data_IF_391384601168
#
_entry.id   IF_391384601168
#
_cell.length_a   1.000
_cell.length_b   1.000
_cell.length_c   1.000
_cell.angle_alpha   90.00
_cell.angle_beta   90.00
_cell.angle_gamma   90.00
#
_symmetry.space_group_name_H-M   'P 1'
#
loop_
_entity.id
_entity.type
_entity.pdbx_description
1 polymer ?
#
# COMPACT_ATOMS: atom_id res chain seq x y z
N UNK A 1 9.69 -1.94 -15.01
CA UNK A 1 9.60 -2.30 -16.43
C UNK A 1 9.16 -0.52 -17.27
N UNK A 2 8.26 0.43 -16.47
CA UNK A 2 8.08 2.00 -16.87
C UNK A 2 8.67 2.52 -16.57
N UNK A 3 9.74 2.76 -15.86
CA UNK A 3 10.28 3.83 -15.57
C UNK A 3 11.10 4.17 -16.79
N UNK A 4 11.66 5.55 -16.59
CA UNK A 4 11.86 6.23 -17.96
C UNK A 4 13.51 6.60 -17.90
N UNK A 5 14.36 5.63 -19.24
CA UNK A 5 15.68 5.52 -19.12
C UNK A 5 16.35 4.14 -19.33
N UNK A 6 15.11 2.99 -19.13
CA UNK A 6 15.29 1.80 -19.08
C UNK A 6 14.54 0.93 -20.22
N UNK A 7 14.81 1.27 -21.25
CA UNK A 7 14.12 0.63 -22.30
C UNK A 7 13.51 -1.01 -22.48
N UNK A 8 14.86 -1.83 -21.66
CA UNK A 8 14.77 -3.01 -21.54
C UNK A 8 14.14 -3.65 -20.42
N UNK A 9 13.90 -2.57 -19.56
CA UNK A 9 13.46 -2.73 -17.77
C UNK A 9 14.81 -2.40 -17.10
N UNK A 10 14.38 -3.06 -15.64
CA UNK A 10 15.41 -2.90 -14.65
C UNK A 10 14.75 -3.27 -13.37
N UNK A 11 15.37 -4.10 -12.81
CA UNK A 11 15.49 -5.02 -11.38
C UNK A 11 14.80 -3.84 -10.47
N UNK A 12 14.08 -3.67 -9.35
CA UNK A 12 13.82 -2.76 -8.50
C UNK A 12 15.67 -2.57 -7.58
N UNK A 13 15.77 -3.89 -7.03
CA UNK A 13 16.81 -3.87 -6.38
C UNK A 13 18.34 -3.05 -7.22
N UNK A 14 18.41 -3.25 -8.72
CA UNK A 14 19.23 -2.77 -9.33
C UNK A 14 18.87 -0.86 -9.25
N UNK A 15 18.20 -0.81 -9.73
CA UNK A 15 17.22 0.38 -9.86
C UNK A 15 17.63 1.21 -8.55
N UNK A 16 17.42 1.09 -7.38
CA UNK A 16 17.78 1.47 -6.45
C UNK A 16 19.23 1.74 -6.25
N UNK A 17 20.13 0.91 -6.24
CA UNK A 17 21.91 0.62 -6.57
C UNK A 17 22.16 2.01 -8.04
N UNK A 18 21.39 2.16 -8.74
CA UNK A 18 21.72 2.82 -9.80
C UNK A 18 21.75 4.68 -9.56
N UNK A 19 20.65 4.93 -8.72
CA UNK A 19 19.67 5.93 -8.51
C UNK A 19 20.63 6.88 -6.97
N UNK A 20 21.07 5.43 -6.18
CA UNK A 20 22.11 5.56 -5.14
C UNK A 20 23.51 5.84 -5.50
N UNK A 21 23.88 5.60 -6.34
CA UNK A 21 25.34 5.80 -7.03
C UNK A 21 25.48 7.32 -7.83
N UNK A 22 24.23 7.48 -8.29
CA UNK A 22 23.98 8.75 -9.07
C UNK A 22 23.91 9.88 -7.87
N UNK A 23 23.17 9.81 -6.61
CA UNK A 23 23.19 10.52 -5.99
C UNK A 23 24.55 10.98 -5.34
N UNK A 24 25.40 9.59 -4.92
CA UNK A 24 26.32 9.75 -4.22
C UNK A 24 27.77 10.11 -4.71
N UNK A 25 27.34 10.22 -6.29
CA UNK A 25 28.58 11.40 -7.43
C UNK A 25 28.11 12.69 -7.50
N UNK A 26 27.41 13.06 -6.83
CA UNK A 26 26.75 14.61 -6.19
C UNK A 26 26.98 15.07 -4.54
N UNK A 27 28.06 14.14 -4.31
CA UNK A 27 28.43 14.49 -2.90
C UNK A 27 27.10 14.10 -1.96
N UNK A 28 26.14 13.21 -1.93
CA UNK A 28 25.07 12.73 -1.25
C UNK A 28 25.93 11.87 -0.09
N UNK A 29 26.06 12.41 1.21
CA UNK A 29 26.14 11.37 2.58
C UNK A 29 24.68 10.53 2.22
N UNK A 30 24.98 9.33 2.29
CA UNK A 30 23.64 8.21 2.60
C UNK A 30 24.08 7.68 3.06
N UNK A 31 23.02 7.04 4.47
CA UNK A 31 23.12 6.62 5.92
C UNK A 31 22.09 6.00 5.91
N UNK A 32 22.30 4.44 6.60
CA UNK A 32 21.07 3.83 6.99
C UNK A 32 20.45 4.11 8.49
N UNK A 33 19.45 3.73 8.79
CA UNK A 33 19.02 3.99 9.91
C UNK A 33 18.08 4.54 9.78
N UNK A 34 16.53 4.16 11.03
CA UNK A 34 15.08 4.80 10.83
C UNK A 34 15.28 5.99 12.10
N UNK A 35 14.51 6.83 10.97
CA UNK A 35 14.08 8.42 11.68
C UNK A 35 13.14 8.08 12.94
N UNK A 36 13.50 8.04 14.36
CA UNK A 36 12.71 7.69 15.50
C UNK A 36 11.70 8.93 15.52
N UNK A 37 11.75 10.10 15.84
CA UNK A 37 11.65 11.38 16.63
C UNK A 37 11.86 11.92 15.19
N UNK A 38 11.44 13.42 15.15
CA UNK A 38 11.88 14.16 15.16
C UNK A 38 11.18 15.83 16.28
N UNK A 39 12.17 16.69 16.64
CA UNK A 39 12.29 18.45 16.12
C UNK A 39 12.03 19.23 15.38
N UNK A 40 10.55 19.28 15.02
CA UNK A 40 10.90 21.17 14.12
C UNK A 40 10.07 22.16 14.92
N UNK A 41 10.35 22.06 16.32
CA UNK A 41 9.79 23.51 16.45
C UNK A 41 10.76 24.89 16.85
N UNK A 42 12.14 24.56 16.60
CA UNK A 42 12.92 25.45 15.90
C UNK A 42 14.38 24.98 15.32
N UNK A 43 14.72 25.84 13.84
CA UNK A 43 15.85 25.74 13.51
C UNK A 43 17.07 26.06 14.21
N UNK A 44 18.07 24.91 14.51
CA UNK A 44 18.33 23.69 13.56
C UNK A 44 17.64 22.56 13.86
N UNK A 45 16.75 22.18 13.16
CA UNK A 45 15.97 20.94 13.30
C UNK A 45 16.42 19.67 13.80
N UNK A 46 15.87 19.27 14.89
CA UNK A 46 16.29 17.80 15.28
C UNK A 46 15.65 16.69 14.74
N UNK A 47 16.16 15.45 14.08
CA UNK A 47 15.86 14.37 13.78
C UNK A 47 16.89 13.60 14.62
N UNK A 48 15.96 12.53 15.53
CA UNK A 48 16.52 10.91 15.78
C UNK A 48 16.51 10.08 14.92
N UNK A 49 17.92 9.38 15.09
CA UNK A 49 17.69 8.07 14.07
C UNK A 49 18.12 6.98 15.09
N UNK A 50 17.68 5.57 15.30
CA UNK A 50 17.80 4.70 15.89
C UNK A 50 17.54 4.91 17.56
N UNK A 51 16.48 6.00 17.49
CA UNK A 51 16.54 6.01 18.86
C UNK A 51 17.21 6.84 19.95
N UNK A 52 18.70 6.86 19.49
CA UNK A 52 20.05 7.51 20.60
C UNK A 52 20.45 8.79 19.56
N UNK A 53 20.94 8.54 18.56
CA UNK A 53 21.59 9.49 17.14
C UNK A 53 20.89 10.44 16.86
N UNK A 54 21.05 12.07 16.97
CA UNK A 54 21.00 12.95 16.84
C UNK A 54 21.11 13.51 15.41
N UNK A 55 20.72 13.85 14.27
CA UNK A 55 21.22 14.73 13.26
C UNK A 55 20.61 16.28 13.31
N UNK A 56 20.60 17.54 13.56
CA UNK A 56 21.01 18.95 13.46
C UNK A 56 20.75 19.20 11.76
N UNK A 57 19.45 20.01 11.36
CA UNK A 57 19.63 20.42 10.11
C UNK A 57 19.12 21.71 10.15
N UNK A 58 19.33 22.67 9.22
CA UNK A 58 18.34 24.03 8.92
C UNK A 58 17.58 23.69 7.90
N UNK A 59 17.08 22.75 7.28
CA UNK A 59 16.07 22.46 6.24
C UNK A 59 16.17 20.79 6.12
N UNK A 60 14.64 20.47 5.93
CA UNK A 60 14.32 18.98 6.13
C UNK A 60 13.76 18.71 4.81
N UNK A 61 13.64 17.61 4.00
CA UNK A 61 12.83 16.96 3.43
C UNK A 61 12.35 15.78 3.10
N UNK A 62 11.07 15.83 3.96
CA UNK A 62 10.05 14.34 4.62
C UNK A 62 9.68 13.46 2.99
N UNK A 63 10.48 12.54 3.01
CA UNK A 63 10.46 11.64 1.61
C UNK A 63 9.55 10.07 2.10
N UNK A 64 9.00 9.88 3.56
CA UNK A 64 8.98 8.62 3.70
C UNK A 64 8.39 8.08 3.57
N UNK A 65 7.50 7.94 2.34
CA UNK A 65 6.19 7.32 1.76
C UNK A 65 5.02 6.69 2.50
N UNK A 66 4.76 5.78 2.42
CA UNK A 66 3.62 5.26 2.75
C UNK A 66 3.62 3.94 2.80
N UNK A 67 3.21 3.29 3.91
CA UNK A 67 2.61 1.44 4.33
C UNK A 67 1.75 1.03 3.86
N UNK A 68 1.57 -0.08 3.17
CA UNK A 68 0.50 -0.22 2.36
C UNK A 68 -0.66 -1.26 3.80
N UNK A 69 -1.85 -1.01 3.92
CA UNK A 69 -2.30 -1.52 5.25
C UNK A 69 -2.88 -3.02 5.17
N UNK A 70 -2.89 -3.80 6.01
CA UNK A 70 -2.99 -5.11 6.22
C UNK A 70 -4.45 -4.79 7.20
N UNK A 71 -5.32 -6.61 7.35
CA UNK A 71 -6.25 -6.79 7.90
C UNK A 71 -5.92 -6.89 9.25
N UNK A 72 -4.35 -7.39 9.64
CA UNK A 72 -3.51 -7.61 10.90
C UNK A 72 -3.93 -9.19 10.88
N UNK A 73 -4.06 -10.13 10.15
CA UNK A 73 -4.41 -11.17 9.97
C UNK A 73 -2.80 -12.45 10.69
N UNK A 74 -2.89 -12.78 11.25
CA UNK A 74 -1.54 -13.89 11.91
C UNK A 74 -1.26 -14.29 10.23
N UNK A 75 -1.91 -14.90 9.77
CA UNK A 75 -1.81 -15.53 8.45
C UNK A 75 -1.13 -14.76 7.35
N UNK A 76 -1.29 -12.93 7.32
CA UNK A 76 -0.76 -12.47 6.22
C UNK A 76 0.98 -12.00 5.85
N UNK A 77 1.19 -12.23 7.51
CA UNK A 77 2.58 -12.37 7.83
C UNK A 77 3.25 -14.04 7.25
N UNK A 78 2.72 -14.85 7.42
CA UNK A 78 3.27 -15.95 7.13
C UNK A 78 2.90 -16.29 5.71
N UNK A 79 1.94 -15.80 4.62
CA UNK A 79 2.03 -16.13 3.40
C UNK A 79 2.27 -14.55 2.70
N UNK A 80 3.45 -13.64 2.95
CA UNK A 80 3.68 -12.90 2.82
C UNK A 80 4.74 -13.06 1.67
N UNK A 81 4.35 -12.70 0.07
CA UNK A 81 5.30 -13.19 -0.65
C UNK A 81 5.06 -14.78 -1.33
N UNK A 82 4.18 -15.19 -0.85
CA UNK A 82 3.92 -16.90 -0.51
C UNK A 82 2.32 -16.97 -1.17
N UNK A 83 1.43 -15.71 -1.77
CA UNK A 83 -0.10 -15.62 -1.57
C UNK A 83 -0.97 -14.03 -1.61
N UNK A 84 -0.01 -13.72 -0.46
CA UNK A 84 -0.49 -12.18 0.20
C UNK A 84 0.05 -11.30 -0.54
N UNK A 85 -0.15 -10.28 -1.40
CA UNK A 85 0.13 -8.76 -2.08
C UNK A 85 -0.41 -7.99 -1.64
N UNK A 86 0.06 -6.45 -1.45
CA UNK A 86 -0.73 -5.66 -1.27
C UNK A 86 -0.46 -4.81 -2.53
N UNK A 87 0.24 -5.40 -3.79
CA UNK A 87 0.32 -4.59 -4.66
C UNK A 87 -0.04 -5.57 -6.53
N UNK A 88 -1.06 -5.14 -6.59
CA UNK A 88 -1.47 -5.96 -7.79
C UNK A 88 -0.48 -6.01 -9.12
N UNK A 89 -0.34 -4.55 -9.52
CA UNK A 89 0.49 -3.91 -10.71
C UNK A 89 2.47 -4.80 -10.38
N UNK A 90 2.68 -5.03 -9.22
CA UNK A 90 3.75 -5.88 -9.13
C UNK A 90 3.91 -7.57 -9.14
N UNK A 91 2.61 -7.73 -8.76
CA UNK A 91 2.54 -9.61 -8.80
C UNK A 91 1.60 -9.84 -8.77
N UNK A 92 0.87 -9.55 -9.81
CA UNK A 92 -0.02 -10.01 -10.70
C UNK A 92 0.08 -10.59 -11.94
N UNK A 93 1.08 -10.79 -12.11
CA UNK A 93 2.02 -11.32 -13.39
C UNK A 93 2.66 -13.11 -13.17
N UNK A 94 2.05 -12.95 -11.78
CA UNK A 94 2.47 -14.53 -10.83
C UNK A 94 1.07 -15.33 -10.84
N UNK A 95 0.10 -14.48 -10.78
CA UNK A 95 -1.38 -15.00 -10.92
C UNK A 95 -2.18 -15.11 -12.14
N UNK A 96 -1.33 -15.35 -13.84
CA UNK A 96 -1.74 -15.70 -14.47
C UNK A 96 -2.63 -16.48 -14.13
N UNK A 97 -3.83 -16.74 -14.96
CA UNK A 97 -4.79 -17.74 -15.23
C UNK A 97 -5.16 -18.42 -13.55
N UNK A 98 -5.12 -17.90 -12.95
CA UNK A 98 -5.33 -18.23 -11.68
C UNK A 98 -6.65 -17.54 -10.75
N UNK A 99 -7.11 -18.23 -9.80
CA UNK A 99 -8.16 -17.57 -9.14
C UNK A 99 -7.69 -16.22 -7.94
N UNK A 100 -8.23 -15.35 -7.81
CA UNK A 100 -7.56 -14.36 -6.93
C UNK A 100 -8.48 -13.72 -6.18
N UNK A 101 -8.33 -13.33 -4.71
CA UNK A 101 -9.39 -12.35 -4.29
C UNK A 101 -8.56 -11.25 -3.94
N UNK A 102 -9.37 -9.56 -4.35
CA UNK A 102 -8.93 -8.58 -3.94
C UNK A 102 -9.63 -8.22 -2.80
N UNK A 103 -9.19 -7.71 -2.13
CA UNK A 103 -9.82 -7.25 -0.31
C UNK A 103 -10.28 -5.47 -0.60
N UNK A 104 -10.79 -4.97 -0.50
CA UNK A 104 -11.61 -3.57 -0.91
C UNK A 104 -12.84 -3.11 -1.46
N UNK A 105 -12.95 -1.57 -1.45
CA UNK A 105 -14.35 -1.76 -1.77
C UNK A 105 -14.36 0.35 -1.91
N UNK A 106 -12.96 0.46 -2.76
CA UNK A 106 -12.63 1.87 -3.23
C UNK A 106 -12.16 1.74 -4.27
N UNK A 107 -11.77 3.46 -5.56
CA UNK A 107 -11.59 3.20 -6.19
C UNK A 107 -10.11 2.46 -6.74
N UNK A 108 -9.02 2.37 -5.92
CA UNK A 108 -7.92 1.33 -5.66
C UNK A 108 -8.23 0.17 -5.54
N UNK A 109 -9.35 -0.65 -5.19
CA UNK A 109 -9.80 -2.17 -5.19
C UNK A 109 -10.50 -2.32 -6.37
N UNK A 110 -10.91 -1.51 -6.83
CA UNK A 110 -11.70 -1.97 -8.46
C UNK A 110 -10.60 -1.73 -9.44
N UNK A 111 -9.54 -0.75 -9.77
CA UNK A 111 -8.71 -0.81 -10.23
C UNK A 111 -7.80 -1.61 -10.15
N UNK A 112 -7.68 -2.20 -8.74
CA UNK A 112 -6.78 -3.84 -9.48
C UNK A 112 -7.30 -5.04 -9.70
N UNK A 113 -8.72 -5.05 -8.65
CA UNK A 113 -9.93 -6.56 -9.37
C UNK A 113 -9.68 -6.10 -10.89
N UNK A 114 -9.39 -5.08 -11.55
CA UNK A 114 -10.12 -5.03 -13.21
C UNK A 114 -8.70 -5.32 -14.00
N UNK A 115 -7.24 -4.68 -13.12
CA UNK A 115 -6.26 -4.86 -13.82
C UNK A 115 -6.07 -6.86 -13.30
N UNK A 116 -6.37 -7.03 -12.46
CA UNK A 116 -5.94 -8.66 -12.55
C UNK A 116 -7.13 -8.96 -13.20
N UNK A 117 -8.13 -9.22 -13.67
CA UNK A 117 -8.89 -9.94 -14.46
C UNK A 117 -8.22 -9.80 -15.89
N UNK A 118 -7.81 -9.13 -16.06
CA UNK A 118 -6.75 -9.06 -17.45
C UNK A 118 -5.59 -10.01 -17.16
N UNK A 119 -5.27 -10.80 -16.38
CA UNK A 119 -4.41 -11.62 -16.05
C UNK A 119 -5.09 -13.27 -15.43
N UNK A 120 -5.59 -12.79 -14.46
CA UNK A 120 -6.61 -14.04 -13.71
C UNK A 120 -7.68 -14.89 -14.27
N UNK A 121 -7.71 -16.44 -14.10
CA UNK A 121 -9.12 -16.72 -14.76
C UNK A 121 -10.43 -16.11 -13.71
N UNK A 122 -9.96 -15.80 -12.19
CA UNK A 122 -11.34 -15.17 -11.75
C UNK A 122 -11.05 -14.57 -10.76
N UNK A 123 -11.10 -13.46 -10.21
CA UNK A 123 -11.17 -12.53 -9.60
C UNK A 123 -12.88 -12.00 -8.66
N UNK A 124 -12.29 -12.65 -7.07
CA UNK A 124 -13.44 -12.24 -5.99
C UNK A 124 -13.02 -10.73 -5.51
N UNK A 125 -13.78 -9.45 -5.64
CA UNK A 125 -14.02 -8.78 -4.73
C UNK A 125 -14.69 -8.91 -3.38
N UNK A 126 -14.00 -8.47 -2.41
CA UNK A 126 -14.48 -9.09 -0.69
C UNK A 126 -14.54 -7.66 -0.51
N UNK A 127 -15.24 -7.43 -0.44
CA UNK A 127 -16.36 -5.78 0.51
C UNK A 127 -16.95 -6.17 1.31
N UNK A 128 -16.41 -5.14 2.49
CA UNK A 128 -17.33 -5.45 3.96
C UNK A 128 -18.43 -4.55 4.07
N UNK A 129 -18.71 -3.82 3.26
CA UNK A 129 -19.87 -2.68 3.18
C UNK A 129 -20.86 -3.75 1.87
N UNK A 130 -22.13 -3.29 1.97
CA UNK A 130 -22.93 -3.83 0.86
C UNK A 130 -23.52 -2.85 -0.19
N UNK A 131 -22.23 -1.95 -0.32
CA UNK A 131 -22.01 -1.00 -1.35
C UNK A 131 -19.97 -1.24 -1.87
N UNK A 132 -19.90 -0.49 -3.18
CA UNK A 132 -18.86 0.19 -2.94
C UNK A 132 -18.47 1.60 -3.42
N UNK A 133 -17.59 2.18 -2.49
CA UNK A 133 -17.04 3.43 -2.59
C UNK A 133 -16.35 4.21 -3.38
N UNK A 134 -16.16 3.36 -4.36
CA UNK A 134 -15.37 3.44 -5.53
C UNK A 134 -16.49 4.69 -6.05
N UNK A 135 -15.46 5.27 -7.32
CA UNK A 135 -16.71 5.91 -8.39
C UNK A 135 -17.30 5.28 -9.68
N UNK A 136 -18.33 6.07 -10.07
CA UNK A 136 -19.44 5.29 -10.46
C UNK A 136 -19.06 4.27 -11.83
N UNK A 137 -17.81 5.23 -12.28
CA UNK A 137 -17.23 4.56 -13.70
C UNK A 137 -16.18 3.19 -13.36
N UNK A 138 -16.12 3.44 -12.27
CA UNK A 138 -15.04 2.09 -11.56
C UNK A 138 -16.34 1.05 -11.10
N UNK A 139 -17.18 1.50 -10.57
CA UNK A 139 -18.57 0.27 -9.70
C UNK A 139 -19.02 -0.11 -11.35
N UNK A 140 -19.60 0.27 -12.68
CA UNK A 140 -19.64 -0.38 -13.90
C UNK A 140 -18.73 -1.32 -14.09
N UNK A 141 -17.47 -0.62 -14.41
CA UNK A 141 -16.44 -1.65 -14.95
C UNK A 141 -16.17 -2.57 -13.97
N UNK A 142 -16.46 -3.18 -12.95
CA UNK A 142 -16.19 -4.19 -11.69
C UNK A 142 -17.25 -5.22 -12.00
N UNK A 143 -18.91 -4.31 -11.81
CA UNK A 143 -20.01 -4.85 -12.00
C UNK A 143 -20.50 -5.81 -13.48
N UNK A 144 -19.66 -4.92 -14.44
CA UNK A 144 -20.22 -5.69 -15.75
C UNK A 144 -18.95 -6.46 -16.20
N UNK A 145 -17.81 -6.60 -15.33
CA UNK A 145 -16.65 -7.52 -15.98
C UNK A 145 -17.19 -9.17 -15.83
N UNK A 146 -16.79 -9.90 -16.80
CA UNK A 146 -17.45 -11.56 -16.66
C UNK A 146 -17.01 -12.08 -16.05
N UNK A 147 -15.26 -11.89 -15.29
CA UNK A 147 -14.35 -12.47 -14.54
C UNK A 147 -14.47 -11.73 -12.79
N UNK A 148 -15.20 -10.93 -12.97
CA UNK A 148 -15.03 -10.22 -11.59
C UNK A 148 -16.54 -10.43 -11.06
N UNK A 149 -16.66 -11.39 -9.31
CA UNK A 149 -17.40 -11.12 -8.80
C UNK A 149 -17.40 -10.46 -7.37
N UNK A 150 -18.22 -10.02 -7.29
CA UNK A 150 -18.16 -8.79 -5.92
C UNK A 150 -19.12 -9.50 -5.01
N UNK A 151 -18.41 -9.84 -3.49
CA UNK A 151 -18.75 -10.39 -2.68
C UNK A 151 -18.94 -9.12 -1.45
N UNK A 152 -20.07 -8.70 -1.21
CA UNK A 152 -20.65 -7.99 -0.59
C UNK A 152 -21.45 -8.41 0.77
N UNK A 153 -20.57 -7.28 1.91
CA UNK A 153 -21.04 -7.67 3.45
C UNK A 153 -20.21 -8.77 3.95
N UNK A 154 -18.58 -9.14 3.11
CA UNK A 154 -17.82 -10.40 3.44
C UNK A 154 -16.48 -9.78 3.98
N UNK A 155 -16.00 -10.42 5.09
CA UNK A 155 -14.53 -10.27 6.07
C UNK A 155 -14.14 -11.49 5.37
N UNK A 156 -12.94 -11.29 5.12
CA UNK A 156 -11.79 -11.74 5.17
C UNK A 156 -11.31 -12.30 6.36
N UNK A 157 -11.02 -13.02 7.39
CA UNK A 157 -10.79 -14.03 9.25
C UNK A 157 -10.15 -14.59 9.04
N UNK A 158 -9.22 -15.11 7.41
CA UNK A 158 -8.15 -16.01 7.69
C UNK A 158 -7.19 -16.51 6.50
N UNK A 159 -5.91 -17.30 6.30
CA UNK A 159 -5.78 -17.90 5.15
C UNK A 159 -5.39 -19.18 5.43
N UNK A 160 -5.63 -19.98 4.39
CA UNK A 160 -4.47 -21.37 4.57
C UNK A 160 -4.12 -21.78 3.02
N UNK A 161 -3.40 -22.61 3.72
CA UNK A 161 -2.29 -23.33 2.35
C UNK A 161 -0.99 -23.70 2.84
N UNK A 162 -0.74 -24.90 2.20
CA UNK A 162 0.67 -25.45 2.77
C UNK A 162 2.00 -24.62 2.43
N UNK A 163 2.02 -24.61 1.08
CA UNK A 163 3.70 -24.25 0.75
C UNK A 163 2.83 -22.39 0.11
N UNK A 164 1.91 -21.87 0.21
CA UNK A 164 1.67 -20.61 -0.16
C UNK A 164 0.02 -20.25 0.16
N UNK A 165 -0.88 -19.43 -0.48
CA UNK A 165 -2.42 -19.31 -0.30
C UNK A 165 -2.99 -20.28 -1.33
N UNK A 166 -3.64 -20.97 -0.37
CA UNK A 166 -4.78 -21.78 -1.03
C UNK A 166 -6.24 -21.40 -0.84
N UNK A 167 -6.52 -20.50 0.40
CA UNK A 167 -7.66 -20.16 -0.35
C UNK A 167 -7.71 -19.18 1.04
N UNK A 168 -9.05 -18.66 1.26
CA UNK A 168 -9.72 -17.20 2.64
C UNK A 168 -10.59 -18.07 3.25
N UNK A 169 -10.89 -18.00 4.51
CA UNK A 169 -11.53 -18.14 5.41
C UNK A 169 -13.03 -17.00 5.29
N UNK A 170 -13.95 -16.89 4.85
CA UNK A 170 -14.62 -15.37 4.61
C UNK A 170 -16.01 -15.85 5.80
N UNK A 171 -16.09 -14.45 6.30
CA UNK A 171 -17.67 -14.06 7.00
C UNK A 171 -18.50 -13.35 6.48
N UNK A 172 -19.59 -14.09 5.96
CA UNK A 172 -20.56 -12.91 5.69
C UNK A 172 -21.52 -12.52 6.52
N UNK A 173 -21.98 -10.99 6.14
CA UNK A 173 -22.74 -10.26 7.59
C UNK A 173 -22.29 -10.84 8.71
N UNK A 174 -20.93 -10.37 9.00
CA UNK A 174 -20.03 -10.62 10.66
C UNK A 174 -21.17 -9.78 11.58
N UNK A 175 -21.35 -10.70 12.66
CA UNK A 175 -22.28 -10.39 13.79
C UNK A 175 -23.69 -10.01 13.37
N UNK A 176 -23.91 -10.42 12.47
CA UNK A 176 -25.71 -10.53 12.56
C UNK A 176 -26.33 -11.35 12.66
N UNK A 177 -27.38 -11.99 12.85
CA UNK A 177 -28.35 -13.11 12.98
C UNK A 177 -27.93 -14.08 12.08
N UNK A 178 -27.68 -13.69 10.55
CA UNK A 178 -27.83 -14.67 9.54
C UNK A 178 -26.11 -14.61 8.96
N UNK A 179 -25.62 -14.45 9.78
CA UNK A 179 -23.85 -15.08 9.32
C UNK A 179 -23.59 -16.29 9.43
N UNK A 180 -22.50 -15.95 8.15
CA UNK A 180 -22.48 -17.31 7.76
C UNK A 180 -20.90 -17.46 7.08
N UNK A 181 -20.25 -18.54 7.37
CA UNK A 181 -18.96 -18.77 7.36
C UNK A 181 -18.24 -20.12 6.17
N UNK A 182 -17.84 -19.70 5.39
CA UNK A 182 -17.15 -20.76 4.80
C UNK A 182 -15.81 -20.60 4.15
N UNK A 183 -15.05 -21.39 3.64
CA UNK A 183 -14.00 -21.24 2.78
C UNK A 183 -14.14 -21.16 1.29
N UNK A 184 -12.94 -20.12 0.62
CA UNK A 184 -13.23 -19.84 -0.30
C UNK A 184 -11.45 -20.50 -1.27
N UNK A 185 -11.56 -21.17 -2.03
CA UNK A 185 -10.43 -21.60 -2.91
C UNK A 185 -10.09 -20.35 -3.65
N UNK A 186 -8.51 -20.02 -3.73
CA UNK A 186 -7.74 -18.53 -3.72
C UNK A 186 -6.36 -19.51 -4.14
N UNK A 187 -5.21 -18.63 -5.41
CA UNK A 187 -4.11 -19.22 -5.40
C UNK A 187 -2.93 -17.74 -4.66
N UNK A 188 -4.30 -16.49 -4.37
CA UNK A 188 -3.28 -14.91 -4.26
C UNK A 188 -4.45 -14.20 -3.20
N UNK A 189 -4.21 -13.22 -2.58
CA UNK A 189 -5.29 -12.43 -1.61
C UNK A 189 -4.01 -11.07 -1.46
N UNK A 190 -5.12 -10.28 -2.65
CA UNK A 190 -4.80 -8.67 -2.52
C UNK A 190 -5.14 -8.01 -1.69
N UNK A 191 -4.42 -6.85 -0.91
CA UNK A 191 -4.74 -6.04 -0.12
C UNK A 191 -4.86 -4.74 -0.87
N UNK A 192 -5.95 -3.98 -0.74
CA UNK A 192 -6.77 -2.51 -1.64
C UNK A 192 -7.19 -2.02 -0.57
N UNK A 193 -6.86 -1.87 0.34
CA UNK A 193 -7.69 -1.29 1.99
C UNK A 193 -6.63 0.19 2.17
N UNK A 194 -5.94 0.56 0.94
CA UNK A 194 -5.29 2.26 1.40
C UNK A 194 -3.94 1.99 1.90
N UNK A 195 -3.16 2.78 2.40
CA UNK A 195 -1.71 2.91 2.77
C UNK A 195 -1.70 3.90 4.28
N UNK A 196 -1.09 3.73 4.62
CA UNK A 196 -0.63 4.58 5.88
C UNK A 196 0.44 5.72 5.92
N UNK A 197 0.51 6.60 5.51
CA UNK A 197 1.55 7.56 5.23
C UNK A 197 2.54 7.58 6.77
N UNK A 198 4.12 7.68 6.66
CA UNK A 198 4.90 7.05 7.45
C UNK A 198 5.41 8.19 7.86
N UNK A 199 4.88 9.22 8.34
CA UNK A 199 4.62 10.59 9.25
C UNK A 199 4.04 10.79 10.37
N UNK A 200 4.44 9.82 11.16
CA UNK A 200 4.00 9.48 12.89
C UNK A 200 4.89 10.66 13.06
N UNK A 201 6.18 10.61 13.31
CA UNK A 201 7.05 11.73 14.07
C UNK A 201 6.61 12.68 13.62
N UNK A 202 5.96 13.16 12.62
CA UNK A 202 5.95 14.47 12.21
C UNK A 202 4.91 15.15 12.56
N UNK A 203 3.76 14.97 12.97
CA UNK A 203 2.51 15.05 12.92
C UNK A 203 1.93 16.12 14.03
N UNK A 204 3.03 16.50 15.16
CA UNK A 204 2.84 17.39 16.08
C UNK A 204 3.21 18.80 15.56
N UNK A 205 3.95 18.86 14.59
CA UNK A 205 4.34 20.33 13.76
C UNK A 205 4.05 20.44 12.63
N UNK A 206 4.16 19.35 11.41
CA UNK A 206 2.93 19.86 9.91
C UNK A 206 1.69 19.44 10.28
N UNK A 207 0.31 20.28 9.31
CA UNK A 207 -0.40 19.73 8.86
C UNK A 207 -0.37 18.50 7.95
N UNK A 208 -1.29 17.78 8.38
CA UNK A 208 -2.20 16.50 7.67
C UNK A 208 -3.62 16.37 7.23
N UNK A 209 -3.66 15.68 6.61
CA UNK A 209 -5.04 15.07 5.79
C UNK A 209 -5.58 14.26 6.61
N UNK A 210 -6.88 13.85 6.58
CA UNK A 210 -7.50 12.76 7.57
C UNK A 210 -6.96 11.35 7.54
N UNK A 211 -6.38 10.86 6.38
CA UNK A 211 -5.60 9.91 6.37
C UNK A 211 -4.19 9.83 6.85
N UNK A 212 -3.68 10.84 6.71
CA UNK A 212 -2.43 11.54 7.45
C UNK A 212 -1.29 11.59 6.73
N UNK A 213 -1.53 12.06 5.34
CA UNK A 213 -0.71 12.56 4.32
C UNK A 213 -0.32 14.37 4.67
N UNK A 214 0.99 15.09 4.45
CA UNK A 214 1.15 16.00 4.77
C UNK A 214 0.44 17.12 3.75
N UNK A 215 0.00 17.88 4.22
CA UNK A 215 -0.73 18.65 3.51
C UNK A 215 1.04 19.69 3.36
N UNK A 216 0.69 20.17 1.84
CA UNK A 216 1.50 21.28 1.41
C UNK A 216 1.04 22.23 0.98
N UNK A 217 1.74 23.82 0.71
CA UNK A 217 1.04 24.96 0.51
C UNK A 217 0.48 25.16 -1.02
N UNK A 218 -0.58 24.71 -1.59
CA UNK A 218 -0.66 25.14 -2.99
C UNK A 218 0.16 23.66 -3.73
N UNK A 219 0.53 24.15 -5.20
CA UNK A 219 1.05 23.25 -5.78
C UNK A 219 2.91 23.44 -5.64
N UNK A 220 3.25 23.28 -4.22
CA UNK A 220 4.63 23.78 -3.74
C UNK A 220 5.33 22.64 -2.78
N UNK A 221 6.43 21.87 -2.68
CA UNK A 221 6.82 20.59 -1.67
C UNK A 221 6.43 21.42 -0.05
N UNK A 222 6.45 22.67 0.12
CA UNK A 222 6.45 23.82 1.35
C UNK A 222 5.04 23.32 2.16
N UNK A 223 6.01 22.65 3.46
CA UNK A 223 4.85 22.95 4.35
C UNK A 223 4.83 24.34 5.25
N UNK A 224 4.09 24.12 6.20
CA UNK A 224 4.00 25.47 7.12
C UNK A 224 4.69 25.41 7.68
N UNK A 225 5.90 24.88 8.24
CA UNK A 225 7.06 24.88 9.04
C UNK A 225 7.54 25.49 7.88
N UNK A 226 8.70 26.48 8.28
CA UNK A 226 9.61 27.30 7.03
C UNK A 226 10.85 26.27 6.76
N UNK A 227 11.36 26.29 6.27
CA UNK A 227 12.36 25.01 5.40
C UNK A 227 12.40 23.59 5.63
N UNK A 228 10.52 22.98 6.27
CA UNK A 228 10.40 21.73 5.74
C UNK A 228 9.87 21.70 4.56
N UNK A 229 10.16 20.04 3.71
CA UNK A 229 9.47 19.95 2.67
C UNK A 229 8.51 18.82 2.72
N UNK A 230 8.16 18.51 2.08
CA UNK A 230 7.33 16.72 1.71
C UNK A 230 7.51 16.73 0.22
N UNK A 231 7.71 15.25 0.08
CA UNK A 231 7.43 14.67 -1.31
C UNK A 231 7.33 13.17 -1.45
N UNK A 232 6.40 12.75 -2.62
CA UNK A 232 5.80 11.55 -2.33
C UNK A 232 4.53 11.62 -2.93
#
# INVERSE_FOLDING_TARGET
>A
ENFPGYPEGISGPQLMEDLRAQASRFGTDIRFGIATAADLSKAPYKITIDGDKVIETESLIIATGATAKYLGLEDEKKYAGMGVSACATCDGFFYRKKVVAVVGGGDTACEEAVYLAGLASKVYLIVRKPFLRASKIMQERVMNHEKIEVLFEHNAVGLFGDNGVEGVNLVKRWGEPDEERYSLPIDGFFLAIGHQPNTEIFKEYVDTDEVGYIITEGDSPRTKVPGVFAAG
#
